data_IF_922988193079
#
_entry.id   IF_922988193079
#
_cell.length_a   1.000
_cell.length_b   1.000
_cell.length_c   1.000
_cell.angle_alpha   90.00
_cell.angle_beta   90.00
_cell.angle_gamma   90.00
#
_symmetry.space_group_name_H-M   'P 1'
#
loop_
_entity.id
_entity.type
_entity.pdbx_description
1 polymer ?
#
# COMPACT_ATOMS: atom_id res chain seq x y z
N UNK A 1 -11.40 7.61 18.65
CA UNK A 1 -12.13 6.75 18.07
C UNK A 1 -13.21 5.65 18.45
N UNK A 2 -14.16 5.64 17.99
CA UNK A 2 -15.21 4.77 18.38
C UNK A 2 -15.01 3.76 17.86
N UNK A 3 -15.16 2.58 18.64
CA UNK A 3 -15.71 1.32 18.20
C UNK A 3 -16.59 0.98 17.18
N UNK A 4 -16.16 0.27 16.23
CA UNK A 4 -17.71 0.12 15.18
C UNK A 4 -18.32 -0.75 15.98
N UNK A 5 -19.80 -0.64 16.04
CA UNK A 5 -21.13 -1.29 16.00
C UNK A 5 -20.66 -3.07 16.46
N UNK A 6 -20.58 -3.71 15.58
CA UNK A 6 -20.08 -4.70 15.35
C UNK A 6 -18.74 -5.44 16.37
N UNK A 7 -17.72 -4.56 16.65
CA UNK A 7 -16.52 -5.05 17.57
C UNK A 7 -17.10 -4.76 18.78
N UNK A 8 -18.33 -3.78 18.96
CA UNK A 8 -18.94 -3.97 20.39
C UNK A 8 -19.94 -4.85 20.90
N UNK A 9 -20.45 -5.51 19.52
CA UNK A 9 -21.10 -6.86 19.74
C UNK A 9 -20.34 -8.25 20.06
N UNK A 10 -19.13 -8.28 19.47
CA UNK A 10 -18.07 -9.14 19.79
C UNK A 10 -17.58 -9.45 21.43
N UNK A 11 -17.44 -8.00 21.65
CA UNK A 11 -16.92 -7.78 23.06
C UNK A 11 -17.66 -7.82 24.02
N UNK A 12 -19.20 -7.59 23.53
CA UNK A 12 -20.31 -8.62 24.72
C UNK A 12 -20.65 -9.69 24.81
N UNK A 13 -20.24 -10.44 23.51
CA UNK A 13 -20.74 -12.15 23.45
C UNK A 13 -19.44 -12.98 24.76
N UNK A 14 -17.99 -12.14 24.67
CA UNK A 14 -17.08 -12.67 24.85
C UNK A 14 -17.21 -12.52 26.66
N UNK A 15 -17.92 -11.25 26.95
CA UNK A 15 -17.96 -10.76 28.29
C UNK A 15 -19.31 -11.65 28.63
N UNK A 16 -20.24 -12.15 27.92
CA UNK A 16 -21.07 -13.28 28.72
C UNK A 16 -20.83 -14.71 28.63
N UNK A 17 -19.58 -14.69 28.37
CA UNK A 17 -19.14 -16.10 27.99
C UNK A 17 -18.81 -17.25 26.87
N UNK A 18 -19.82 -16.68 26.42
CA UNK A 18 -20.22 -17.21 24.86
C UNK A 18 -18.49 -17.32 24.04
N UNK A 19 -19.08 -18.53 23.20
CA UNK A 19 -17.20 -18.44 21.91
C UNK A 19 -17.08 -17.06 21.12
N UNK A 20 -15.70 -16.91 21.29
CA UNK A 20 -15.25 -15.78 20.39
C UNK A 20 -15.55 -15.91 18.89
N UNK A 21 -16.36 -15.15 18.57
CA UNK A 21 -16.24 -15.39 17.07
C UNK A 21 -15.18 -15.00 16.09
N UNK A 22 -14.08 -14.19 16.95
CA UNK A 22 -13.14 -14.67 15.91
C UNK A 22 -12.03 -15.89 15.86
N UNK A 23 -12.63 -16.79 17.23
CA UNK A 23 -12.00 -17.95 16.93
C UNK A 23 -12.21 -19.12 15.81
N UNK A 24 -13.54 -18.30 15.31
CA UNK A 24 -14.61 -19.45 14.16
C UNK A 24 -14.11 -18.62 12.51
N UNK A 25 -13.14 -17.39 12.42
CA UNK A 25 -12.92 -16.64 11.33
C UNK A 25 -12.07 -17.56 10.79
N UNK A 26 -12.26 -17.80 9.38
CA UNK A 26 -11.35 -18.65 8.49
C UNK A 26 -10.25 -17.82 8.78
N UNK A 27 -8.65 -18.46 8.30
CA UNK A 27 -7.70 -18.16 7.60
C UNK A 27 -7.42 -17.36 6.47
N UNK A 28 -8.55 -17.55 5.86
CA UNK A 28 -8.60 -16.84 4.16
C UNK A 28 -9.06 -15.21 4.35
N UNK A 29 -9.91 -14.78 5.79
CA UNK A 29 -10.16 -13.45 6.25
C UNK A 29 -9.23 -12.23 6.55
N UNK A 30 -7.87 -12.78 6.74
CA UNK A 30 -6.74 -11.89 6.78
C UNK A 30 -6.09 -11.59 5.77
N UNK A 31 -6.25 -12.52 4.56
CA UNK A 31 -5.41 -12.75 3.72
C UNK A 31 -5.68 -11.60 2.64
N UNK A 32 -5.29 -11.05 1.92
CA UNK A 32 -5.24 -10.42 0.54
C UNK A 32 -5.76 -11.19 -0.73
N UNK A 33 -7.52 -11.38 -0.67
CA UNK A 33 -7.38 -13.05 -1.97
C UNK A 33 -7.94 -11.90 -3.55
N UNK A 34 -7.44 -10.58 -3.28
CA UNK A 34 -7.21 -9.90 -4.56
C UNK A 34 -6.38 -10.15 -5.45
N UNK A 35 -6.79 -10.45 -6.71
CA UNK A 35 -6.01 -10.78 -8.36
C UNK A 35 -4.95 -9.57 -8.52
N UNK A 36 -3.60 -9.95 -8.59
CA UNK A 36 -2.87 -8.95 -8.79
C UNK A 36 -3.00 -8.52 -10.39
N UNK A 37 -3.47 -7.47 -10.76
CA UNK A 37 -3.10 -6.42 -11.53
C UNK A 37 -1.93 -5.98 -12.21
N UNK A 38 -1.28 -6.32 -13.48
CA UNK A 38 -0.60 -5.71 -13.92
C UNK A 38 -0.34 -3.91 -14.05
N UNK A 39 0.10 -3.49 -14.60
CA UNK A 39 0.36 -1.87 -14.89
C UNK A 39 -0.32 -1.77 -16.46
N UNK A 40 -1.47 -0.53 -16.59
CA UNK A 40 -1.69 -0.01 -17.88
C UNK A 40 -0.62 0.29 -17.92
N UNK A 41 -0.79 0.68 -20.13
CA UNK A 41 -0.69 1.43 -20.55
C UNK A 41 -0.05 3.30 -20.28
N UNK A 42 -1.23 3.48 -19.84
CA UNK A 42 -1.06 4.74 -18.64
C UNK A 42 -0.17 4.63 -17.65
N UNK A 43 0.01 3.76 -17.10
CA UNK A 43 0.72 3.69 -15.69
C UNK A 43 2.05 3.53 -16.39
N UNK A 44 2.36 2.84 -17.51
CA UNK A 44 4.01 3.14 -18.11
C UNK A 44 4.29 3.62 -18.33
N UNK A 45 3.61 4.51 -19.36
CA UNK A 45 3.72 6.03 -19.78
C UNK A 45 3.56 6.99 -18.85
N UNK A 46 3.10 7.07 -18.20
CA UNK A 46 3.61 8.28 -16.78
C UNK A 46 4.38 8.27 -15.56
N UNK A 47 4.92 7.24 -15.96
CA UNK A 47 5.78 6.35 -14.17
C UNK A 47 7.42 6.87 -14.88
N UNK A 48 7.58 7.92 -13.94
CA UNK A 48 9.23 8.47 -13.65
C UNK A 48 10.18 7.42 -13.06
N UNK A 49 9.96 6.28 -13.89
CA UNK A 49 11.11 4.79 -12.77
C UNK A 49 12.24 5.44 -12.49
N UNK A 50 13.23 6.17 -13.63
CA UNK A 50 14.00 6.64 -13.07
C UNK A 50 14.74 8.25 -13.27
N UNK A 51 15.22 9.11 -12.33
CA UNK A 51 15.07 10.42 -12.49
C UNK A 51 16.09 10.57 -13.52
N UNK A 52 15.93 11.19 -15.12
CA UNK A 52 16.78 11.36 -15.99
C UNK A 52 17.12 12.89 -15.30
N UNK A 53 18.48 13.02 -15.12
CA UNK A 53 18.53 14.59 -14.93
C UNK A 53 18.13 15.38 -15.84
N UNK A 54 17.39 16.28 -16.28
CA UNK A 54 17.33 16.98 -17.26
C UNK A 54 18.11 18.32 -16.91
N UNK A 55 18.67 18.21 -18.52
CA UNK A 55 19.91 18.99 -18.74
C UNK A 55 19.51 20.20 -18.26
N UNK A 56 18.22 20.58 -17.88
CA UNK A 56 17.92 22.10 -18.07
C UNK A 56 17.66 22.23 -16.46
N UNK A 57 18.12 21.96 -15.30
CA UNK A 57 19.00 22.05 -14.21
C UNK A 57 20.34 22.77 -14.35
N UNK A 58 20.34 24.26 -14.54
CA UNK A 58 22.12 24.80 -14.53
C UNK A 58 22.80 24.46 -13.99
N UNK A 59 23.68 23.80 -14.31
CA UNK A 59 25.11 23.38 -13.42
C UNK A 59 26.19 23.35 -14.77
N UNK A 60 26.99 24.74 -14.94
CA UNK A 60 27.73 25.20 -15.38
C UNK A 60 28.81 24.06 -15.44
N UNK A 61 29.12 22.95 -15.70
CA UNK A 61 30.43 22.09 -15.40
C UNK A 61 31.49 22.57 -16.52
N UNK A 62 32.06 23.36 -15.89
CA UNK A 62 33.22 23.84 -17.05
C UNK A 62 34.06 22.86 -17.43
N UNK A 63 33.61 22.15 -18.76
CA UNK A 63 34.78 21.31 -18.94
C UNK A 63 36.24 21.58 -19.65
N UNK A 64 36.88 21.12 -18.97
CA UNK A 64 38.82 21.47 -18.99
C UNK A 64 38.84 20.98 -20.60
N UNK A 65 39.04 20.90 -21.77
CA UNK A 65 40.02 20.66 -22.87
C UNK A 65 41.12 20.49 -22.49
N UNK A 66 42.32 19.69 -21.87
CA UNK A 66 43.57 20.13 -21.93
C UNK A 66 44.06 19.42 -23.50
N UNK A 67 44.65 20.31 -24.04
CA UNK A 67 45.70 20.21 -25.41
C UNK A 67 46.63 19.91 -24.86
#
# INVERSE_FOLDING_TARGET
MAKSNARKKREKLVREGKRNPENGRSPFALIDMQSRMTKTKKDHLYRNKHKNQSFTDGNDGSFCFCG
#
